data_IF_901591352271
#
_entry.id   IF_901591352271
#
_cell.length_a   1.000
_cell.length_b   1.000
_cell.length_c   1.000
_cell.angle_alpha   90.00
_cell.angle_beta   90.00
_cell.angle_gamma   90.00
#
_symmetry.space_group_name_H-M   'P 1'
#
loop_
_entity.id
_entity.type
_entity.pdbx_description
1 polymer ?
#
# COMPACT_ATOMS: atom_id res chain seq x y z
N UNK A 1 -9.21 10.55 -4.85
CA UNK A 1 -10.14 10.86 -4.24
C UNK A 1 -11.62 10.17 -4.45
N UNK A 2 -12.31 10.32 -4.82
CA UNK A 2 -13.96 9.89 -5.95
C UNK A 2 -14.06 8.52 -5.81
N UNK A 3 -12.77 7.82 -5.93
CA UNK A 3 -12.85 6.35 -5.67
C UNK A 3 -12.52 5.40 -4.67
N UNK A 4 -11.69 5.99 -3.45
CA UNK A 4 -11.66 5.82 -2.19
C UNK A 4 -11.84 7.32 -1.59
N UNK A 5 -12.63 7.31 -1.17
CA UNK A 5 -12.73 8.76 -0.11
C UNK A 5 -12.71 8.36 0.89
N UNK A 6 -13.01 7.44 1.40
CA UNK A 6 -12.84 7.46 3.34
C UNK A 6 -11.19 6.86 3.29
N UNK A 7 -10.48 6.28 2.47
CA UNK A 7 -8.84 6.16 2.42
C UNK A 7 -8.27 7.38 2.10
N UNK A 8 -8.83 8.14 1.12
CA UNK A 8 -8.03 9.72 1.25
C UNK A 8 -8.22 10.62 2.26
N UNK A 9 -9.47 10.82 2.67
CA UNK A 9 -9.73 11.49 3.87
C UNK A 9 -9.03 11.28 5.20
N UNK A 10 -8.47 10.27 5.51
CA UNK A 10 -8.27 9.56 6.61
C UNK A 10 -6.50 9.57 6.22
N UNK A 11 -6.42 9.65 5.47
CA UNK A 11 -4.85 9.73 5.17
C UNK A 11 -4.44 10.94 5.20
N UNK A 12 -5.03 11.86 4.35
CA UNK A 12 -5.09 13.09 4.30
C UNK A 12 -4.77 14.02 5.91
N UNK A 13 -6.04 13.74 5.95
CA UNK A 13 -6.91 14.63 7.97
C UNK A 13 -5.42 13.92 8.51
N UNK A 14 -4.64 12.89 8.78
CA UNK A 14 -3.40 12.32 9.48
C UNK A 14 -2.51 12.94 9.18
N UNK A 15 -2.46 13.39 7.80
CA UNK A 15 -0.86 13.69 7.28
C UNK A 15 -1.17 15.45 8.08
N UNK A 16 -1.96 15.85 7.80
CA UNK A 16 -2.50 17.41 8.42
C UNK A 16 -2.18 17.39 10.10
N UNK A 17 -2.85 16.59 10.81
CA UNK A 17 -2.38 16.13 12.32
C UNK A 17 -1.27 16.01 12.42
N UNK A 18 -0.13 15.83 11.42
CA UNK A 18 0.98 15.35 12.16
C UNK A 18 1.30 13.68 12.70
N UNK A 19 0.34 12.93 12.23
CA UNK A 19 -0.11 11.47 12.79
C UNK A 19 1.17 10.53 12.55
N UNK A 20 1.66 10.49 10.86
CA UNK A 20 2.75 9.90 10.68
C UNK A 20 4.17 10.36 11.26
N UNK A 21 4.35 11.05 11.54
CA UNK A 21 5.51 12.28 11.43
C UNK A 21 6.12 11.35 13.11
N UNK A 22 7.57 10.38 12.65
CA UNK A 22 7.93 9.79 13.89
C UNK A 22 7.60 8.26 14.03
N UNK A 23 6.59 8.04 13.22
CA UNK A 23 6.40 6.19 13.07
C UNK A 23 7.17 5.55 12.25
N UNK A 24 7.11 4.55 12.52
CA UNK A 24 8.25 3.62 11.47
C UNK A 24 7.84 2.78 10.76
N UNK A 25 8.56 2.48 9.89
CA UNK A 25 8.09 1.02 8.73
C UNK A 25 7.52 0.08 9.85
N UNK A 26 6.47 -0.67 9.36
CA UNK A 26 6.49 -1.69 10.76
C UNK A 26 6.71 -3.32 10.37
N UNK A 27 6.33 -3.23 8.61
CA UNK A 27 7.04 -4.57 8.44
C UNK A 27 7.15 -4.25 6.58
N UNK A 28 8.34 -4.80 6.12
CA UNK A 28 9.13 -5.27 4.87
C UNK A 28 8.78 -6.57 4.42
N UNK A 29 8.22 -7.04 3.27
CA UNK A 29 8.00 -8.14 2.76
C UNK A 29 8.95 -8.01 1.15
N UNK A 30 10.18 -8.33 0.85
CA UNK A 30 10.63 -8.09 -0.19
C UNK A 30 10.19 -8.60 -1.67
N UNK A 31 9.75 -7.85 -2.09
CA UNK A 31 9.11 -7.85 -3.99
C UNK A 31 7.52 -7.73 -3.64
N UNK A 32 7.27 -7.44 -3.04
CA UNK A 32 5.79 -7.55 -2.52
C UNK A 32 4.91 -6.10 -1.14
N UNK A 33 5.62 -5.51 -0.10
CA UNK A 33 4.76 -4.15 0.20
C UNK A 33 6.19 -3.82 0.82
N UNK A 34 5.93 -2.69 1.53
CA UNK A 34 6.45 -1.63 2.33
C UNK A 34 5.14 -1.38 3.13
N UNK A 35 5.39 -1.57 4.68
CA UNK A 35 4.22 -1.16 5.10
C UNK A 35 4.50 0.11 6.47
N UNK A 36 3.81 0.88 6.83
CA UNK A 36 3.80 1.96 7.91
C UNK A 36 2.57 2.36 8.49
N UNK A 37 2.42 3.00 9.12
CA UNK A 37 1.17 4.10 10.15
C UNK A 37 0.79 3.27 11.00
N UNK A 38 0.89 2.45 11.38
CA UNK A 38 0.69 1.93 12.61
C UNK A 38 1.28 2.47 13.96
N UNK A 39 -0.08 2.89 14.92
CA UNK A 39 0.57 3.58 16.23
C UNK A 39 1.46 3.07 17.30
N UNK A 40 2.48 3.55 18.23
CA UNK A 40 3.08 2.94 18.92
C UNK A 40 2.19 1.69 19.72
N UNK A 41 1.09 1.75 20.18
CA UNK A 41 0.31 0.66 20.66
C UNK A 41 0.07 -0.32 19.61
N UNK A 42 0.61 -0.52 18.21
CA UNK A 42 0.69 -1.58 17.65
C UNK A 42 -0.53 -1.34 16.65
N UNK A 43 -1.44 -0.45 17.09
CA UNK A 43 -2.59 -0.20 16.26
C UNK A 43 -2.92 0.80 15.42
N UNK A 44 -3.67 0.77 14.57
CA UNK A 44 -3.98 2.20 13.61
C UNK A 44 -5.02 2.77 14.16
N UNK A 45 -5.24 4.46 13.88
CA UNK A 45 -6.18 5.18 14.13
C UNK A 45 -7.25 5.99 12.82
N UNK A 46 -7.70 6.56 13.16
CA UNK A 46 -8.34 7.63 12.15
C UNK A 46 -8.84 8.81 12.48
N UNK A 47 -9.09 9.47 11.53
CA UNK A 47 -9.64 10.90 12.14
C UNK A 47 -11.41 11.01 12.68
N UNK A 48 -11.96 10.00 12.62
CA UNK A 48 -12.93 9.82 13.33
C UNK A 48 -12.73 9.34 14.95
N UNK A 49 -11.97 9.48 15.84
CA UNK A 49 -11.72 9.29 16.54
C UNK A 49 -11.36 7.83 16.82
N UNK A 50 -10.42 7.20 15.84
CA UNK A 50 -10.54 5.96 16.24
C UNK A 50 -11.60 4.15 15.22
N UNK A 51 -12.92 5.07 15.11
CA UNK A 51 -13.06 4.00 14.04
C UNK A 51 -12.98 3.84 13.05
N UNK A 52 -12.63 2.42 12.38
CA UNK A 52 -12.44 2.04 11.37
C UNK A 52 -13.71 2.18 10.27
N UNK A 53 -13.04 1.90 9.49
CA UNK A 53 -13.85 2.13 8.11
C UNK A 53 -13.83 0.61 7.04
N UNK A 54 -14.54 0.42 6.01
CA UNK A 54 -14.95 -0.51 5.14
C UNK A 54 -13.64 -0.33 4.04
N UNK A 55 -13.11 -1.26 3.30
CA UNK A 55 -12.36 -1.26 2.18
C UNK A 55 -12.92 -0.67 1.15
N UNK A 56 -12.50 0.63 0.45
CA UNK A 56 -13.37 0.66 -0.58
C UNK A 56 -12.28 0.18 -1.93
N UNK A 57 -13.04 -0.61 -2.55
CA UNK A 57 -12.48 -1.22 -4.10
C UNK A 57 -13.00 -1.02 -5.07
N UNK A 58 -12.50 -0.93 -6.26
CA UNK A 58 -13.25 -0.49 -7.28
C UNK A 58 -12.59 -1.31 -8.85
N UNK A 59 -13.52 -1.23 -9.77
CA UNK A 59 -12.77 -1.91 -10.90
C UNK A 59 -11.43 -1.13 -11.92
N UNK A 60 -11.00 0.40 -11.16
CA UNK A 60 -10.37 1.26 -11.96
C UNK A 60 -8.82 1.30 -11.38
N UNK A 61 -9.15 0.91 -10.18
CA UNK A 61 -7.88 1.15 -9.28
C UNK A 61 -7.83 -0.75 -8.43
N UNK A 62 -6.00 -0.70 -9.33
CA UNK A 62 -5.44 -2.04 -9.09
C UNK A 62 -3.72 -1.36 -8.58
N UNK A 63 -3.65 -2.78 -7.40
CA UNK A 63 -2.63 -3.21 -6.70
C UNK A 63 -1.28 -3.39 -7.83
N UNK A 64 -1.03 -2.33 -8.75
CA UNK A 64 0.21 -2.40 -9.42
C UNK A 64 1.67 -2.22 -8.56
N UNK A 65 3.01 -1.94 -9.03
CA UNK A 65 3.86 -1.98 -8.34
C UNK A 65 3.85 -0.22 -8.15
N UNK A 66 4.01 0.42 -7.57
CA UNK A 66 4.14 1.68 -6.77
C UNK A 66 2.51 2.14 -6.58
N UNK A 67 1.93 1.46 -6.26
CA UNK A 67 0.42 1.37 -5.70
C UNK A 67 0.03 2.06 -3.74
N UNK A 68 -0.34 2.63 -3.91
CA UNK A 68 -0.28 3.42 -2.31
C UNK A 68 -1.77 2.57 -1.64
N UNK A 69 -1.62 1.80 -0.73
CA UNK A 69 -3.06 1.07 -0.41
C UNK A 69 -3.22 1.20 1.56
N UNK A 70 -4.04 0.93 1.88
CA UNK A 70 -4.79 1.05 3.11
C UNK A 70 -4.42 -0.54 3.30
N UNK A 71 -4.02 -0.76 4.59
CA UNK A 71 -3.98 -2.13 4.79
C UNK A 71 -5.30 -2.57 5.82
N UNK A 72 -6.02 -3.81 5.70
CA UNK A 72 -6.96 -3.98 6.20
C UNK A 72 -7.07 -4.86 7.38
N UNK A 73 -7.49 -4.83 8.77
CA UNK A 73 -7.18 -5.77 9.66
C UNK A 73 -7.93 -6.88 9.29
N UNK A 74 -7.90 -7.97 10.46
CA UNK A 74 -8.78 -9.22 10.34
C UNK A 74 -10.58 -9.33 10.08
N UNK A 75 -10.93 -8.48 10.24
CA UNK A 75 -12.67 -7.81 9.96
C UNK A 75 -12.80 -7.35 8.85
N UNK A 76 -11.56 -7.01 7.87
CA UNK A 76 -11.15 -6.64 6.56
C UNK A 76 -12.02 -4.67 6.47
N UNK A 77 -11.48 -4.52 7.89
CA UNK A 77 -11.75 -2.91 8.23
C UNK A 77 -10.03 -2.05 7.92
N UNK A 78 -10.18 -0.62 7.66
CA UNK A 78 -9.02 0.21 7.65
C UNK A 78 -8.74 1.25 8.57
N UNK A 79 -7.77 1.67 8.56
CA UNK A 79 -7.57 2.55 10.04
C UNK A 79 -6.47 3.38 9.20
N UNK A 80 -4.98 3.43 9.71
CA UNK A 80 -3.96 4.48 9.61
C UNK A 80 -2.46 3.93 8.86
N UNK A 81 -2.84 2.37 8.72
CA UNK A 81 -2.03 1.43 8.25
C UNK A 81 -1.81 1.84 6.79
N UNK A 82 -1.15 1.95 5.80
CA UNK A 82 -1.06 1.85 4.74
C UNK A 82 0.51 1.29 3.89
N UNK A 83 0.41 1.04 3.30
CA UNK A 83 1.22 0.08 2.55
C UNK A 83 1.48 0.80 0.70
N UNK A 84 3.03 0.55 0.58
CA UNK A 84 3.38 0.97 -0.75
C UNK A 84 3.64 -0.75 -1.64
N UNK A 85 3.13 -1.03 -2.71
CA UNK A 85 3.33 -2.52 -3.33
C UNK A 85 4.85 -2.23 -4.05
N UNK A 86 5.57 -3.08 -3.96
CA UNK A 86 6.73 -3.44 -4.22
C UNK A 86 6.84 -4.25 -5.21
N UNK A 87 7.86 -4.40 -6.65
CA UNK A 87 8.14 -5.27 -7.17
C UNK A 87 9.53 -5.12 -7.29
N UNK A 88 10.63 -6.03 -7.51
CA UNK A 88 11.93 -5.51 -7.12
C UNK A 88 12.51 -5.36 -9.11
N UNK A 89 12.75 -4.67 -9.38
CA UNK A 89 13.42 -4.91 -10.45
C UNK A 89 13.91 -5.91 -11.38
N UNK A 90 13.66 -6.39 -12.26
CA UNK A 90 13.89 -7.88 -12.70
C UNK A 90 13.29 -8.89 -12.10
N UNK A 91 11.95 -9.02 -11.18
CA UNK A 91 11.60 -9.72 -10.96
C UNK A 91 9.93 -10.26 -11.19
N UNK A 92 9.73 -11.04 -11.74
CA UNK A 92 8.49 -11.30 -12.49
C UNK A 92 7.55 -12.20 -11.43
N UNK A 93 6.65 -10.94 -11.17
CA UNK A 93 5.92 -11.36 -9.64
C UNK A 93 4.54 -11.72 -10.69
N UNK A 94 4.59 -11.31 -11.63
CA UNK A 94 3.29 -11.75 -12.47
C UNK A 94 3.69 -13.21 -13.39
N UNK A 95 3.66 -14.38 -13.14
CA UNK A 95 3.68 -15.42 -13.38
C UNK A 95 2.62 -16.17 -14.59
N UNK A 96 2.69 -16.53 -15.38
CA UNK A 96 1.27 -17.25 -16.16
C UNK A 96 0.16 -17.94 -15.45
N UNK A 97 0.86 -18.64 -14.60
CA UNK A 97 -0.39 -19.09 -13.58
C UNK A 97 -1.26 -17.88 -13.24
N UNK A 98 -0.60 -16.86 -12.71
CA UNK A 98 -1.49 -16.06 -12.36
C UNK A 98 -2.33 -14.65 -13.27
N UNK A 99 -1.38 -15.07 -14.44
CA UNK A 99 -2.36 -14.08 -15.63
C UNK A 99 -3.15 -15.54 -16.41
N UNK A 100 -3.23 -16.19 -15.88
CA UNK A 100 -4.17 -17.34 -16.46
C UNK A 100 -5.71 -17.33 -15.30
N UNK A 101 -5.18 -17.06 -13.81
CA UNK A 101 -6.22 -16.68 -12.84
C UNK A 101 -6.94 -15.30 -13.51
N UNK A 102 -6.28 -14.48 -13.41
CA UNK A 102 -6.59 -12.87 -13.76
C UNK A 102 -7.60 -12.97 -15.26
N UNK A 103 -7.12 -13.56 -15.91
CA UNK A 103 -8.19 -14.27 -17.00
C UNK A 103 -9.49 -14.98 -16.66
N UNK A 104 -9.47 -16.24 -16.22
CA UNK A 104 -10.43 -16.33 -15.55
C UNK A 104 -11.17 -15.63 -14.42
N UNK A 105 -10.88 -14.73 -14.01
CA UNK A 105 -11.04 -14.13 -12.72
C UNK A 105 -12.16 -12.58 -13.77
N UNK A 106 -12.16 -12.95 -15.13
CA UNK A 106 -13.02 -11.73 -16.04
C UNK A 106 -12.07 -10.30 -16.07
N UNK A 107 -10.66 -10.34 -15.60
CA UNK A 107 -9.84 -9.04 -15.80
C UNK A 107 -9.89 -8.27 -16.95
N UNK A 108 -10.16 -7.48 -17.45
CA UNK A 108 -9.75 -6.88 -18.62
C UNK A 108 -8.53 -7.25 -19.34
N UNK A 109 -8.02 -7.30 -20.48
CA UNK A 109 -6.96 -7.48 -21.13
C UNK A 109 -6.14 -6.49 -21.09
N UNK A 110 -6.29 -5.24 -20.74
CA UNK A 110 -5.57 -4.30 -20.48
C UNK A 110 -4.76 -4.17 -19.01
N UNK A 111 -5.52 -4.67 -18.21
CA UNK A 111 -5.19 -4.16 -16.57
C UNK A 111 -4.50 -5.39 -16.53
N UNK A 112 -4.31 -7.02 -17.25
CA UNK A 112 -3.70 -7.81 -17.50
C UNK A 112 -2.42 -7.69 -18.01
N UNK A 113 -2.23 -6.90 -19.10
CA UNK A 113 -1.24 -6.58 -19.80
C UNK A 113 -0.44 -5.31 -18.70
N UNK A 114 -0.97 -4.68 -17.99
CA UNK A 114 -0.28 -3.54 -17.14
C UNK A 114 -0.01 -4.05 -16.35
N UNK A 115 0.14 -5.17 -14.97
CA UNK A 115 0.59 -6.42 -14.35
C UNK A 115 1.58 -6.73 -14.83
N UNK A 116 1.67 -7.95 -16.00
CA UNK A 116 2.95 -8.14 -16.88
C UNK A 116 3.62 -7.16 -17.12
N UNK A 117 3.58 -5.64 -17.48
CA UNK A 117 4.67 -4.79 -17.31
C UNK A 117 5.52 -4.02 -15.93
N UNK A 118 4.60 -3.90 -15.46
CA UNK A 118 4.91 -3.17 -14.30
C UNK A 118 4.97 -4.21 -13.07
N UNK A 119 4.55 -4.99 -13.02
CA UNK A 119 4.51 -5.54 -11.68
C UNK A 119 3.41 -5.78 -10.79
N UNK A 120 3.49 -6.09 -9.53
CA UNK A 120 2.33 -5.56 -8.58
C UNK A 120 1.39 -7.12 -7.83
N UNK A 121 0.13 -7.16 -7.33
CA UNK A 121 -0.68 -8.02 -6.49
C UNK A 121 -1.64 -8.11 -6.59
N UNK A 122 -1.95 -8.75 -7.72
CA UNK A 122 -3.80 -8.77 -8.37
C UNK A 122 -4.49 -9.47 -7.69
N UNK A 123 -3.84 -10.09 -6.31
CA UNK A 123 -5.37 -11.26 -5.57
C UNK A 123 -5.29 -9.83 -4.62
N UNK A 124 -4.66 -9.10 -4.39
CA UNK A 124 -5.25 -7.95 -3.54
C UNK A 124 -6.45 -6.98 -3.98
N UNK A 125 -6.59 -6.96 -5.29
CA UNK A 125 -7.55 -6.53 -5.48
C UNK A 125 -8.67 -7.05 -5.25
N UNK A 126 -9.65 -5.35 -4.96
CA UNK A 126 -11.01 -6.33 -4.59
C UNK A 126 -11.41 -6.44 -3.06
N UNK A 127 -10.24 -6.92 -2.42
CA UNK A 127 -9.90 -7.07 -1.11
C UNK A 127 -9.08 -5.53 -0.57
N UNK A 128 -8.20 -4.96 -0.85
CA UNK A 128 -7.91 -4.14 0.05
C UNK A 128 -8.00 -2.39 -1.11
N UNK A 129 -8.04 -1.56 -0.09
CA UNK A 129 -8.15 -0.12 -0.12
C UNK A 129 -6.83 0.83 -1.35
N UNK A 130 -6.86 0.54 -3.15
CA UNK A 130 -5.83 1.16 -3.52
C UNK A 130 -6.26 2.70 -3.27
N UNK A 131 -5.88 4.20 -3.08
CA UNK A 131 -5.85 5.33 -3.03
C UNK A 131 -5.20 6.59 -3.48
N UNK A 132 -4.05 5.82 -3.95
CA UNK A 132 -3.11 6.72 -4.41
C UNK A 132 -2.05 5.81 -5.01
N UNK A 133 -0.78 6.43 -5.63
CA UNK A 133 0.20 5.80 -6.40
C UNK A 133 1.63 6.71 -6.23
N UNK A 134 2.45 6.09 -6.17
CA UNK A 134 4.05 6.52 -6.17
C UNK A 134 4.67 6.84 -7.90
N UNK A 135 4.93 8.10 -8.07
CA UNK A 135 5.29 8.81 -9.17
C UNK A 135 6.59 9.26 -8.89
N UNK A 136 6.60 9.20 -7.87
CA UNK A 136 8.65 10.03 -8.55
C UNK A 136 8.88 9.00 -6.22
N UNK A 137 10.14 8.64 -6.61
CA UNK A 137 11.12 7.86 -4.89
C UNK A 137 10.95 6.02 -5.07
N UNK A 138 10.26 5.56 -6.57
CA UNK A 138 10.03 4.21 -6.57
C UNK A 138 11.72 3.12 -5.67
N UNK A 139 12.58 4.00 -6.22
CA UNK A 139 14.06 3.57 -5.74
C UNK A 139 14.69 3.65 -4.33
N UNK A 140 13.38 4.79 -3.34
CA UNK A 140 13.60 4.73 -2.41
C UNK A 140 12.62 3.35 -1.50
N UNK A 141 11.49 3.51 -1.86
CA UNK A 141 11.06 2.31 -1.53
C UNK A 141 11.58 0.55 -1.46
N UNK A 142 12.52 0.72 -2.93
CA UNK A 142 12.99 -0.21 -3.24
C UNK A 142 14.05 -0.68 -2.16
N UNK A 143 15.03 0.28 -1.97
CA UNK A 143 15.79 0.51 -1.13
C UNK A 143 15.32 0.17 0.41
N UNK A 144 13.91 0.78 0.84
CA UNK A 144 13.57 -0.10 2.07
C UNK A 144 13.25 -1.60 1.89
N UNK A 145 12.90 -2.24 1.00
CA UNK A 145 12.13 -3.23 0.73
C UNK A 145 13.28 -4.22 0.37
N UNK A 146 14.81 -4.17 0.18
CA UNK A 146 15.46 -4.74 0.71
C UNK A 146 16.77 -4.69 1.80
N UNK A 147 15.74 -3.98 2.84
CA UNK A 147 16.59 -3.82 4.25
C UNK A 147 16.33 -5.20 5.16
N UNK A 148 17.46 -5.54 5.99
CA UNK A 148 17.10 -6.91 7.25
C UNK A 148 15.97 -6.68 7.59
N UNK A 149 14.91 -7.92 7.77
CA UNK A 149 14.32 -7.68 8.74
C UNK A 149 14.37 -9.13 9.77
N UNK A 150 13.43 -8.99 10.88
CA UNK A 150 13.23 -10.05 12.19
C UNK A 150 12.28 -11.13 11.15
N UNK A 151 11.73 -12.28 12.42
CA UNK A 151 11.05 -13.38 11.85
C UNK A 151 9.22 -13.12 11.54
N UNK A 152 9.53 -11.66 12.49
CA UNK A 152 7.95 -11.07 11.71
C UNK A 152 7.79 -9.84 10.90
N UNK A 153 8.76 -9.74 9.56
CA UNK A 153 8.66 -9.09 8.64
C UNK A 153 9.31 -7.83 9.41
N UNK A 154 9.92 -7.24 10.42
CA UNK A 154 9.86 -5.81 10.91
C UNK A 154 11.65 -5.66 10.52
N UNK A 155 11.53 -4.42 9.84
CA UNK A 155 13.25 -3.81 9.76
C UNK A 155 13.82 -3.81 11.31
N UNK A 156 14.65 -4.75 10.91
CA UNK A 156 15.88 -4.94 12.13
C UNK A 156 16.81 -3.64 12.80
N UNK A 157 16.79 -2.34 11.74
CA UNK A 157 17.08 -1.48 12.20
C UNK A 157 15.48 -0.41 11.90
N UNK A 158 15.39 0.68 13.07
CA UNK A 158 14.50 1.61 12.65
C UNK A 158 14.53 2.45 11.00
N UNK A 159 13.35 2.28 10.79
CA UNK A 159 13.43 2.92 9.18
C UNK A 159 12.34 4.23 9.77
N UNK A 160 12.59 5.75 9.97
CA UNK A 160 11.72 6.17 10.54
C UNK A 160 11.41 7.13 9.60
N UNK A 161 9.57 7.58 9.66
CA UNK A 161 9.11 8.40 8.93
C UNK A 161 9.32 10.15 9.48
N UNK A 162 10.42 10.58 9.00
CA UNK A 162 10.83 11.85 9.53
C UNK A 162 9.21 13.09 9.76
N UNK A 163 9.11 13.29 8.30
CA UNK A 163 7.89 14.20 8.24
C UNK A 163 6.84 13.78 6.91
N UNK A 164 5.11 14.19 6.97
CA UNK A 164 4.89 13.80 6.21
C UNK A 164 3.78 15.14 5.48
N UNK A 165 3.71 15.61 3.94
CA UNK A 165 3.38 16.94 3.70
C UNK A 165 2.32 17.16 2.66
N UNK A 166 1.56 17.19 2.54
CA UNK A 166 0.81 17.35 1.01
C UNK A 166 0.87 18.51 0.56
N UNK A 167 0.59 18.31 -0.69
CA UNK A 167 1.29 19.40 -1.77
C UNK A 167 0.38 18.69 -2.44
N UNK A 168 -0.31 20.38 -3.81
CA UNK A 168 -0.58 20.05 -4.97
C UNK A 168 0.18 19.96 -6.13
N UNK A 169 0.05 18.89 -6.84
CA UNK A 169 0.58 18.43 -7.94
C UNK A 169 0.36 20.04 -9.47
N UNK A 170 1.30 20.62 -9.71
CA UNK A 170 1.74 21.87 -10.33
C UNK A 170 1.96 21.36 -12.14
#
# INVERSE_FOLDING_TARGET
>A
PDKAPQAYDNFTGLVQQGYYNGLTVSRVESGFVVEAGQGADGKGTTIWSGSRYPAETTDSLHHYSGALCMGVDASGECASVFYVVQTLPGDQSVTQELVDKMNASGYRAEVVAAYQTVGGAPYLDYTDTVFGEVYEGMDVVDTIGQTGVDENQKPTEDITINSVSIETYQ
#
